data_IF_841901689099
#
_entry.id   IF_841901689099
#
_cell.length_a   1.000
_cell.length_b   1.000
_cell.length_c   1.000
_cell.angle_alpha   90.00
_cell.angle_beta   90.00
_cell.angle_gamma   90.00
#
_symmetry.space_group_name_H-M   'P 1'
#
loop_
_entity.id
_entity.type
_entity.pdbx_description
1 polymer ?
#
# COMPACT_ATOMS: atom_id res chain seq x y z
N UNK A 1 11.06 -4.52 11.38
CA UNK A 1 9.72 -5.33 12.26
C UNK A 1 9.10 -6.08 11.10
N UNK A 2 8.60 -6.85 11.24
CA UNK A 2 7.97 -8.12 10.19
C UNK A 2 6.54 -8.37 10.91
N UNK A 3 5.48 -8.96 10.45
CA UNK A 3 4.62 -8.95 10.28
C UNK A 3 3.28 -9.93 9.11
N UNK A 4 2.59 -10.46 9.77
CA UNK A 4 1.68 -11.19 8.86
C UNK A 4 0.65 -9.80 8.56
N UNK A 5 0.38 -9.39 7.68
CA UNK A 5 -0.90 -8.44 7.27
C UNK A 5 -1.89 -8.98 6.14
N UNK A 6 -3.28 -9.05 6.93
CA UNK A 6 -4.38 -9.99 6.67
C UNK A 6 -5.43 -8.32 5.85
N UNK A 7 -6.00 -7.98 5.10
CA UNK A 7 -6.71 -7.02 4.58
C UNK A 7 -7.62 -7.19 3.58
N UNK A 8 -8.90 -6.70 3.87
CA UNK A 8 -9.57 -6.81 3.48
C UNK A 8 -10.25 -5.22 2.32
N UNK A 9 -10.75 -5.10 1.21
CA UNK A 9 -10.75 -4.00 0.33
C UNK A 9 -11.40 -3.63 -0.71
N UNK A 10 -12.23 -2.60 -0.98
CA UNK A 10 -13.00 -2.05 -2.11
C UNK A 10 -12.63 -0.81 -2.37
N UNK A 11 -13.29 -0.78 -3.82
CA UNK A 11 -12.88 0.10 -4.23
C UNK A 11 -14.71 1.13 -3.74
N UNK A 12 -14.57 2.29 -3.73
CA UNK A 12 -15.93 3.23 -3.58
C UNK A 12 -15.72 4.35 -4.64
N UNK A 13 -17.47 4.50 -5.11
CA UNK A 13 -17.61 5.59 -5.92
C UNK A 13 -17.56 7.03 -4.51
N UNK A 14 -17.34 7.78 -5.50
CA UNK A 14 -17.24 9.25 -5.31
C UNK A 14 -18.28 9.44 -3.43
N UNK A 15 -19.30 9.14 -4.07
CA UNK A 15 -20.54 9.36 -2.87
C UNK A 15 -20.47 8.49 -1.87
N UNK A 16 -20.10 7.00 -1.99
CA UNK A 16 -19.77 6.32 -1.13
C UNK A 16 -18.76 6.84 0.27
N UNK A 17 -17.55 7.36 -0.79
CA UNK A 17 -16.46 7.60 0.26
C UNK A 17 -16.82 9.07 0.61
N UNK A 18 -17.27 10.10 0.06
CA UNK A 18 -18.17 11.09 1.02
C UNK A 18 -18.97 10.89 2.51
N UNK A 19 -19.64 10.09 2.31
CA UNK A 19 -20.59 9.51 3.31
C UNK A 19 -19.97 8.67 4.61
N UNK A 20 -18.74 7.82 4.12
CA UNK A 20 -17.65 7.09 5.45
C UNK A 20 -16.44 8.62 5.73
N UNK A 21 -16.15 9.48 4.93
CA UNK A 21 -15.67 10.29 5.16
C UNK A 21 -16.04 11.44 6.38
N UNK A 22 -17.42 11.74 6.33
CA UNK A 22 -18.53 11.97 7.21
C UNK A 22 -18.37 10.92 8.56
N UNK A 23 -18.56 10.28 8.22
CA UNK A 23 -18.61 8.80 9.51
C UNK A 23 -17.19 8.75 10.62
N UNK A 24 -15.77 9.02 9.49
CA UNK A 24 -14.38 9.67 9.93
C UNK A 24 -14.40 10.58 9.93
N UNK A 25 -15.12 11.64 10.17
CA UNK A 25 -14.87 13.30 10.72
C UNK A 25 -13.77 13.49 11.60
N UNK A 26 -13.65 12.58 12.47
CA UNK A 26 -13.10 13.00 13.89
C UNK A 26 -11.53 12.50 13.54
N UNK A 27 -11.38 11.98 12.13
CA UNK A 27 -10.02 11.34 11.88
C UNK A 27 -9.39 12.35 11.04
N UNK A 28 -8.01 12.86 11.69
CA UNK A 28 -7.56 13.49 10.70
C UNK A 28 -6.65 12.91 9.91
N UNK A 29 -7.06 13.41 8.22
CA UNK A 29 -6.81 12.76 6.98
C UNK A 29 -5.08 12.81 7.16
N UNK A 30 -4.07 11.61 6.62
CA UNK A 30 -2.48 12.34 6.76
C UNK A 30 -2.27 12.02 5.15
N UNK A 31 -1.54 12.61 4.43
CA UNK A 31 -0.92 12.94 3.06
C UNK A 31 0.66 11.90 2.98
N UNK A 32 0.64 10.44 2.42
CA UNK A 32 1.62 9.81 2.28
C UNK A 32 1.91 9.37 0.69
N UNK A 33 3.22 9.44 0.36
CA UNK A 33 3.39 8.86 -0.91
C UNK A 33 4.65 7.72 -0.66
N UNK A 34 3.57 6.78 -2.00
CA UNK A 34 4.31 5.63 -1.84
C UNK A 34 5.39 5.72 -3.33
N UNK A 35 6.32 5.27 -3.40
CA UNK A 35 7.25 5.16 -4.50
C UNK A 35 7.50 3.70 -4.64
N UNK A 36 7.15 3.20 -5.80
CA UNK A 36 7.18 1.67 -6.07
C UNK A 36 8.68 1.44 -6.55
N UNK A 37 8.81 0.55 -6.55
CA UNK A 37 11.08 -0.07 -7.03
C UNK A 37 10.01 -1.32 -7.28
N UNK A 38 11.19 -1.76 -8.68
CA UNK A 38 11.41 -2.71 -9.51
C UNK A 38 12.78 -2.73 -10.38
N UNK A 39 12.93 -3.66 -11.39
CA UNK A 39 13.71 -3.32 -12.64
C UNK A 39 12.50 -3.00 -13.82
N UNK A 40 13.40 -2.93 -14.77
CA UNK A 40 12.77 -2.24 -15.38
C UNK A 40 11.55 -3.51 -16.44
N UNK A 41 12.29 -4.39 -16.41
CA UNK A 41 11.65 -5.61 -16.77
C UNK A 41 10.37 -6.65 -15.86
N UNK A 42 10.16 -6.20 -14.73
CA UNK A 42 9.75 -6.65 -13.35
C UNK A 42 10.13 -7.98 -12.65
N UNK A 43 11.42 -7.95 -12.65
CA UNK A 43 11.66 -9.25 -11.97
C UNK A 43 11.46 -9.47 -10.82
N UNK A 44 11.47 -8.26 -9.66
CA UNK A 44 10.72 -8.42 -8.61
C UNK A 44 9.46 -8.73 -8.59
N UNK A 45 8.78 -8.24 -9.10
CA UNK A 45 6.93 -8.89 -9.70
C UNK A 45 7.33 -10.38 -9.82
N UNK A 46 7.99 -10.07 -10.83
CA UNK A 46 8.15 -12.55 -11.29
C UNK A 46 8.55 -12.90 -10.20
N UNK A 47 9.26 -12.31 -8.89
CA UNK A 47 9.71 -13.47 -7.58
C UNK A 47 8.57 -13.22 -6.47
N UNK A 48 7.49 -12.13 -6.67
CA UNK A 48 6.54 -11.77 -5.83
C UNK A 48 6.83 -11.05 -4.57
N UNK A 49 7.65 -10.10 -5.21
CA UNK A 49 8.28 -9.50 -4.38
C UNK A 49 7.86 -7.67 -4.71
N UNK A 50 7.45 -7.12 -3.41
CA UNK A 50 6.86 -5.64 -3.90
C UNK A 50 7.27 -4.92 -2.81
N UNK A 51 8.06 -4.34 -3.09
CA UNK A 51 9.05 -2.72 -2.75
C UNK A 51 8.69 -1.47 -3.06
N UNK A 52 8.51 -1.31 -1.60
CA UNK A 52 8.27 0.49 -1.65
C UNK A 52 9.16 1.40 -0.54
N UNK A 53 9.31 3.02 -0.96
CA UNK A 53 9.72 3.48 -0.25
C UNK A 53 8.14 4.51 0.38
N UNK A 54 7.93 4.52 1.24
CA UNK A 54 6.63 5.49 1.62
C UNK A 54 7.13 6.40 2.47
N UNK A 55 6.94 8.16 1.88
CA UNK A 55 6.93 9.12 2.42
C UNK A 55 5.98 9.38 3.46
N UNK A 56 6.03 10.15 4.67
CA UNK A 56 5.08 10.48 5.64
C UNK A 56 5.40 11.54 6.03
N UNK A 57 5.02 13.16 6.51
CA UNK A 57 5.11 13.88 7.22
C UNK A 57 6.32 13.65 8.12
N UNK A 58 6.31 13.01 8.99
CA UNK A 58 6.84 12.73 9.95
C UNK A 58 8.58 12.07 9.99
N UNK A 59 8.11 10.73 9.29
CA UNK A 59 9.27 9.70 8.98
C UNK A 59 8.90 9.31 7.00
N UNK A 60 9.78 8.63 7.24
CA UNK A 60 9.59 7.26 5.90
C UNK A 60 9.95 5.92 6.44
N UNK A 61 9.33 5.14 5.10
CA UNK A 61 9.25 3.35 5.81
C UNK A 61 9.74 3.02 4.43
N UNK A 62 10.78 2.25 4.37
CA UNK A 62 11.03 0.96 3.58
C UNK A 62 10.24 -0.19 4.12
N UNK A 63 8.90 -0.87 2.94
CA UNK A 63 8.61 -1.76 2.83
C UNK A 63 8.86 -2.57 1.97
N UNK A 64 9.16 -3.90 2.26
CA UNK A 64 8.97 -5.35 1.53
C UNK A 64 7.75 -6.08 1.44
N UNK A 65 6.80 -6.82 0.68
CA UNK A 65 5.66 -6.72 1.09
C UNK A 65 5.85 -8.32 0.35
N UNK A 66 5.97 -9.49 0.59
CA UNK A 66 6.16 -11.04 0.39
C UNK A 66 4.89 -11.84 0.32
N UNK A 67 3.78 -11.61 -0.73
CA UNK A 67 2.55 -12.56 -0.77
C UNK A 67 2.80 -14.19 0.30
N UNK A 68 1.84 -14.48 1.05
CA UNK A 68 1.37 -15.51 1.94
C UNK A 68 0.45 -16.30 1.42
N UNK A 69 0.18 -17.52 1.82
CA UNK A 69 -1.07 -18.45 1.40
C UNK A 69 -2.54 -17.70 2.38
N UNK A 70 -1.87 -16.93 2.93
CA UNK A 70 -3.56 -16.05 3.56
C UNK A 70 -2.60 -14.61 3.99
N UNK A 71 -3.17 -13.77 3.25
CA UNK A 71 -2.41 -12.13 3.45
C UNK A 71 -0.54 -12.11 2.81
N UNK A 72 0.42 -10.96 3.67
CA UNK A 72 1.37 -10.62 3.04
C UNK A 72 1.87 -10.85 4.35
N UNK A 73 3.19 -11.43 4.33
CA UNK A 73 3.97 -10.58 4.99
C UNK A 73 4.60 -10.02 4.33
N UNK A 74 5.11 -9.03 5.40
CA UNK A 74 5.23 -7.28 5.57
C UNK A 74 6.54 -7.37 6.70
N UNK A 75 7.57 -6.60 5.57
CA UNK A 75 8.69 -6.10 6.48
C UNK A 75 9.11 -4.40 5.97
N UNK A 76 8.90 -3.96 7.68
CA UNK A 76 9.19 -3.03 7.69
C UNK A 76 10.83 -1.95 7.91
N UNK A 77 11.45 -0.89 7.73
CA UNK A 77 11.71 0.05 8.31
C UNK A 77 11.65 1.00 7.89
N UNK A 78 11.68 2.02 9.54
CA UNK A 78 11.50 2.85 9.83
C UNK A 78 12.64 3.86 9.42
N UNK A 79 12.46 5.30 8.73
CA UNK A 79 14.04 6.27 8.64
C UNK A 79 13.58 7.28 9.07
N UNK A 80 14.09 8.22 9.05
CA UNK A 80 13.79 10.23 9.40
C UNK A 80 13.13 10.53 8.10
N UNK A 81 12.73 11.59 7.70
CA UNK A 81 12.18 12.06 6.38
C UNK A 81 13.73 12.40 5.79
N UNK A 82 14.37 12.78 5.58
CA UNK A 82 15.52 13.28 4.95
C UNK A 82 16.40 11.54 4.28
N UNK A 83 16.72 10.90 5.09
CA UNK A 83 16.78 9.40 4.27
C UNK A 83 16.08 8.62 3.80
N UNK A 84 14.40 8.86 3.72
CA UNK A 84 14.13 8.64 3.68
C UNK A 84 13.70 9.24 1.95
N UNK A 85 13.78 10.45 1.50
CA UNK A 85 13.51 11.35 0.76
C UNK A 85 15.36 11.72 -0.36
N UNK A 86 16.10 10.89 0.42
CA UNK A 86 17.35 10.45 0.05
C UNK A 86 17.36 9.59 -0.41
N UNK A 87 16.91 8.22 0.05
CA UNK A 87 16.64 7.12 -0.40
C UNK A 87 15.55 6.78 -1.77
N UNK A 88 14.52 7.70 -2.07
CA UNK A 88 14.04 8.07 -3.27
C UNK A 88 14.90 8.90 -4.50
N UNK A 89 16.23 8.65 -4.40
CA UNK A 89 16.92 9.32 -5.22
C UNK A 89 18.27 8.58 -5.66
N UNK A 90 18.58 7.80 -4.54
CA UNK A 90 19.68 7.35 -5.25
C UNK A 90 19.42 5.53 -4.89
N UNK A 91 18.83 5.17 -4.18
CA UNK A 91 18.50 3.81 -3.78
C UNK A 91 19.30 3.29 -3.19
N UNK A 92 20.05 3.83 -2.12
CA UNK A 92 20.86 2.95 -1.45
C UNK A 92 20.59 2.68 0.17
N UNK A 93 20.38 1.39 0.20
CA UNK A 93 19.60 0.14 1.01
C UNK A 93 20.84 0.55 2.20
N UNK A 94 20.04 0.75 3.31
CA UNK A 94 20.77 0.35 4.32
C UNK A 94 20.84 -0.39 4.33
N UNK A 95 21.62 -1.13 5.84
CA UNK A 95 22.20 -2.57 6.02
C UNK A 95 20.72 -3.07 7.21
N UNK A 96 19.87 -4.03 6.64
CA UNK A 96 19.21 -4.21 7.22
C UNK A 96 18.07 -5.65 6.26
N UNK A 97 17.55 -6.52 7.26
CA UNK A 97 16.80 -7.63 7.00
C UNK A 97 16.07 -7.42 5.33
N UNK A 98 15.69 -6.55 5.06
CA UNK A 98 14.77 -6.09 3.85
C UNK A 98 16.29 -6.79 2.27
N UNK A 99 17.22 -5.67 2.93
CA UNK A 99 18.08 -5.65 2.12
C UNK A 99 18.60 -7.38 1.71
N UNK A 100 18.67 -8.35 2.81
CA UNK A 100 19.71 -9.64 2.98
C UNK A 100 18.34 -10.34 1.98
N UNK A 101 17.14 -10.01 2.16
CA UNK A 101 15.90 -10.88 1.73
C UNK A 101 16.19 -10.64 0.35
N UNK A 102 16.31 -9.51 -0.23
CA UNK A 102 16.32 -8.72 -1.39
C UNK A 102 17.73 -9.84 -2.37
N UNK A 103 18.73 -9.67 -1.25
CA UNK A 103 19.93 -10.51 -2.26
C UNK A 103 19.79 -12.45 -1.91
N UNK A 104 19.31 -12.59 -0.71
CA UNK A 104 19.08 -13.87 -1.03
C UNK A 104 17.85 -14.03 -2.34
N UNK A 105 16.86 -13.41 -2.36
CA UNK A 105 16.17 -13.61 -3.53
C UNK A 105 16.99 -13.87 -4.90
N UNK A 106 18.03 -13.57 -4.78
CA UNK A 106 19.09 -13.07 -6.28
C UNK A 106 18.29 -11.71 -7.03
N UNK A 107 18.13 -10.73 -6.30
CA UNK A 107 18.02 -9.47 -6.94
C UNK A 107 19.07 -8.57 -6.72
N UNK A 108 19.42 -8.42 -8.07
CA UNK A 108 20.74 -7.41 -8.31
C UNK A 108 19.73 -5.68 -8.20
N UNK A 109 20.15 -5.23 -6.76
CA UNK A 109 20.17 -4.03 -6.28
C UNK A 109 20.21 -2.75 -7.27
N UNK A 110 21.49 -2.81 -8.54
CA UNK A 110 21.78 -2.31 -9.06
C UNK A 110 21.12 -1.76 -10.43
N UNK A 111 20.37 -3.19 -10.87
CA UNK A 111 19.06 -2.62 -11.40
C UNK A 111 17.96 -2.05 -11.08
N UNK A 112 17.50 -1.95 -9.79
CA UNK A 112 16.62 -1.49 -9.08
C UNK A 112 16.44 -0.15 -9.57
N UNK A 113 14.83 0.47 -9.83
CA UNK A 113 14.49 1.81 -10.46
C UNK A 113 13.22 2.01 -9.67
N UNK A 114 13.32 3.30 -9.29
CA UNK A 114 12.06 3.53 -9.20
C UNK A 114 10.54 4.14 -10.13
N UNK A 115 9.80 3.02 -10.29
CA UNK A 115 8.60 2.92 -11.27
C UNK A 115 7.95 4.68 -11.57
N UNK A 116 7.65 4.57 -10.43
CA UNK A 116 7.16 6.43 -9.75
C UNK A 116 6.67 6.07 -8.88
N UNK A 117 5.32 6.90 -8.48
CA UNK A 117 4.48 6.89 -7.05
C UNK A 117 2.97 6.96 -7.09
N UNK A 118 2.81 6.81 -6.25
CA UNK A 118 1.36 6.73 -5.96
C UNK A 118 0.88 7.64 -4.71
N UNK A 119 -0.13 9.12 -4.31
CA UNK A 119 -0.18 9.90 -3.14
C UNK A 119 -1.51 9.37 -2.77
N UNK A 120 -1.69 8.84 -1.23
CA UNK A 120 -2.68 8.39 -0.45
C UNK A 120 -3.17 9.84 0.12
N UNK A 121 -4.02 10.06 0.42
CA UNK A 121 -4.71 10.86 1.45
C UNK A 121 -5.46 10.07 2.11
N UNK A 122 -5.05 9.53 3.65
CA UNK A 122 -5.65 8.14 4.18
C UNK A 122 -6.44 8.89 5.57
N UNK A 123 -7.49 8.73 5.86
CA UNK A 123 -7.99 8.49 7.41
C UNK A 123 -7.81 6.94 8.08
N UNK A 124 -6.98 6.91 8.80
CA UNK A 124 -6.91 5.32 9.22
C UNK A 124 -7.51 6.15 11.31
N UNK A 125 -8.41 4.67 11.45
CA UNK A 125 -8.66 4.12 12.65
C UNK A 125 -9.04 3.17 13.15
N UNK A 126 -8.51 2.62 14.00
CA UNK A 126 -8.42 1.49 15.19
C UNK A 126 -10.08 1.27 15.21
N UNK A 127 -10.81 0.60 14.61
CA UNK A 127 -12.60 -0.15 15.30
C UNK A 127 -12.60 -1.15 16.07
N UNK A 128 -13.28 -1.79 16.46
CA UNK A 128 -13.77 -3.20 17.45
C UNK A 128 -13.17 -4.30 16.25
N UNK A 129 -13.65 -4.27 14.87
CA UNK A 129 -13.46 -5.27 14.16
C UNK A 129 -12.35 -5.44 13.25
N UNK A 130 -10.86 -4.34 13.75
CA UNK A 130 -9.86 -4.18 12.91
C UNK A 130 -9.52 -2.63 12.55
N UNK A 131 -8.07 -2.36 12.11
CA UNK A 131 -7.46 -1.17 11.55
C UNK A 131 -8.64 -0.53 10.31
N UNK A 132 -9.41 0.19 10.56
CA UNK A 132 -10.23 0.71 8.93
C UNK A 132 -8.81 1.72 8.49
N UNK A 133 -9.14 1.59 6.96
CA UNK A 133 -7.96 3.28 6.54
C UNK A 133 -9.33 3.46 5.12
N UNK A 134 -9.09 4.49 5.37
CA UNK A 134 -10.39 5.16 4.67
C UNK A 134 -9.69 6.41 3.50
N UNK A 135 -9.66 5.88 2.31
CA UNK A 135 -8.43 6.23 1.40
C UNK A 135 -8.54 7.20 -0.12
N UNK A 136 -7.63 8.28 -0.42
CA UNK A 136 -8.15 8.96 -1.94
C UNK A 136 -7.04 8.86 -1.87
N UNK A 137 -6.36 7.94 -3.46
CA UNK A 137 -5.38 7.99 -3.84
C UNK A 137 -5.25 8.38 -5.55
N UNK A 138 -4.21 9.08 -5.44
CA UNK A 138 -3.42 10.44 -6.95
C UNK A 138 -2.50 9.37 -7.38
N UNK A 139 -2.81 9.06 -8.82
CA UNK A 139 -1.52 8.17 -9.36
C UNK A 139 -1.63 8.45 -10.90
N UNK A 140 -0.32 9.13 -11.57
CA UNK A 140 -0.38 9.06 -13.44
C UNK A 140 -2.03 10.33 -13.09
N UNK A 141 -2.80 10.44 -14.42
CA UNK A 141 -4.49 10.89 -14.48
C UNK A 141 -5.31 10.08 -13.67
N UNK A 142 -5.12 9.56 -12.62
CA UNK A 142 -5.91 8.38 -12.11
C UNK A 142 -5.94 9.12 -10.83
N UNK A 143 -7.80 8.97 -10.19
CA UNK A 143 -7.81 9.47 -8.70
C UNK A 143 -9.07 8.38 -8.37
N UNK A 144 -8.83 7.75 -7.11
CA UNK A 144 -9.49 6.59 -7.21
C UNK A 144 -9.95 6.48 -5.18
N UNK A 145 -10.79 6.13 -5.07
CA UNK A 145 -11.67 5.93 -3.36
C UNK A 145 -11.34 4.58 -2.84
N UNK A 146 -10.85 4.39 -1.88
CA UNK A 146 -10.69 2.74 -1.02
C UNK A 146 -11.18 2.59 0.16
N UNK A 147 -11.57 1.69 0.61
CA UNK A 147 -11.71 1.55 1.83
C UNK A 147 -10.86 -0.03 2.14
N UNK A 148 -10.12 -0.37 3.21
CA UNK A 148 -9.47 -1.12 3.67
C UNK A 148 -9.82 -1.66 4.76
N UNK A 149 -9.81 -2.67 5.23
CA UNK A 149 -9.86 -3.15 6.60
C UNK A 149 -8.54 -4.41 7.16
N UNK A 150 -7.79 -4.25 7.69
CA UNK A 150 -6.26 -4.66 8.49
C UNK A 150 -7.34 -5.53 9.82
N UNK A 151 -6.73 -6.97 9.63
CA UNK A 151 -7.43 -8.14 10.54
C UNK A 151 -6.89 -8.68 11.10
N UNK A 152 -6.98 -9.61 12.04
CA UNK A 152 -6.07 -10.65 13.14
C UNK A 152 -6.79 -12.03 12.09
N UNK A 153 -7.43 -12.51 12.09
CA UNK A 153 -8.63 -12.89 11.89
C UNK A 153 -8.78 -13.32 10.43
N UNK A 154 -8.66 -13.87 9.18
CA UNK A 154 -9.30 -13.85 7.71
C UNK A 154 -10.46 -14.29 7.83
N UNK A 155 -10.99 -15.38 8.55
CA UNK A 155 -12.78 -15.33 8.29
C UNK A 155 -13.62 -14.71 8.84
N UNK A 156 -13.05 -14.40 10.79
CA UNK A 156 -14.02 -13.30 10.98
C UNK A 156 -13.54 -11.65 10.33
N UNK A 157 -12.76 -11.70 10.28
CA UNK A 157 -12.50 -9.99 9.25
C UNK A 157 -13.34 -10.06 7.71
N UNK A 158 -13.37 -11.39 7.03
CA UNK A 158 -14.34 -10.95 5.92
C UNK A 158 -15.63 -11.12 6.55
N UNK A 159 -16.40 -11.87 7.27
CA UNK A 159 -17.49 -11.61 7.97
C UNK A 159 -18.11 -9.79 8.18
N UNK A 160 -16.96 -9.67 9.51
CA UNK A 160 -17.32 -8.20 10.25
C UNK A 160 -17.18 -7.33 8.58
N UNK A 161 -15.82 -7.54 7.45
CA UNK A 161 -15.65 -6.46 6.16
C UNK A 161 -17.44 -6.80 5.84
N UNK A 162 -17.42 -8.18 5.02
CA UNK A 162 -18.99 -7.61 4.42
C UNK A 162 -19.93 -7.05 5.71
N UNK A 163 -20.09 -7.50 6.57
CA UNK A 163 -21.60 -6.77 7.79
C UNK A 163 -20.70 -5.04 7.86
N UNK A 164 -19.98 -4.65 7.92
CA UNK A 164 -19.70 -3.04 7.25
C UNK A 164 -19.99 -2.23 5.75
N UNK A 165 -19.81 -3.04 4.95
CA UNK A 165 -20.73 -2.43 3.86
C UNK A 165 -21.66 -2.48 3.57
N UNK A 166 -22.74 -3.71 3.95
CA UNK A 166 -23.77 -3.79 3.90
C UNK A 166 -24.61 -2.34 4.66
N UNK A 167 -24.17 -2.76 6.08
CA UNK A 167 -24.62 -1.66 6.89
C UNK A 167 -24.60 -0.44 6.23
N UNK A 168 -23.64 0.35 5.72
CA UNK A 168 -23.44 1.57 5.33
C UNK A 168 -23.55 1.75 3.58
N UNK A 169 -24.31 0.88 3.36
CA UNK A 169 -24.96 0.47 1.99
C UNK A 169 -23.64 0.98 0.58
N UNK A 170 -22.73 0.13 0.89
CA UNK A 170 -21.66 -0.05 0.01
C UNK A 170 -21.70 -1.50 -0.48
N UNK A 171 -21.53 -1.18 -1.99
CA UNK A 171 -20.95 -2.22 -2.91
C UNK A 171 -19.91 -2.71 -3.16
N UNK A 172 -19.93 -3.71 -2.74
CA UNK A 172 -18.35 -4.58 -3.13
C UNK A 172 -17.88 -4.37 -4.92
N UNK A 173 -16.39 -3.58 -4.79
CA UNK A 173 -16.20 -3.07 -5.73
C UNK A 173 -14.39 -4.00 -5.70
N UNK A 174 -14.24 -4.63 -6.63
CA UNK A 174 -12.90 -5.37 -6.61
C UNK A 174 -12.01 -4.43 -6.51
N UNK A 175 -10.76 -4.08 -6.03
CA UNK A 175 -9.89 -3.62 -5.64
C UNK A 175 -8.91 -4.46 -6.09
N UNK A 176 -7.74 -4.35 -7.66
CA UNK A 176 -6.73 -4.69 -6.84
C UNK A 176 -5.76 -3.96 -6.15
N UNK A 177 -4.37 -4.21 -6.02
CA UNK A 177 -3.59 -3.47 -5.21
C UNK A 177 -3.34 -2.25 -5.72
N UNK A 178 -2.46 -1.18 -4.98
CA UNK A 178 -2.64 0.40 -5.39
C UNK A 178 -1.20 -0.16 -6.52
N UNK A 179 -0.21 -0.48 -6.16
CA UNK A 179 0.72 -1.15 -6.71
C UNK A 179 0.59 -1.45 -8.14
N UNK A 180 -0.21 -2.24 -8.45
CA UNK A 180 -1.21 -3.10 -9.73
C UNK A 180 -1.83 -2.22 -10.40
N UNK A 181 -2.48 -1.34 -9.71
CA UNK A 181 -3.31 -0.60 -10.12
C UNK A 181 -2.44 0.73 -11.23
N UNK A 182 -1.09 1.09 -10.09
CA UNK A 182 -0.34 2.34 -10.78
C UNK A 182 0.77 1.80 -12.16
N UNK A 183 0.98 0.12 -11.72
CA UNK A 183 1.38 -0.23 -12.93
C UNK A 183 0.95 -0.60 -13.88
N UNK A 184 -0.46 -0.87 -13.92
CA UNK A 184 -0.91 -0.74 -15.29
C UNK A 184 -1.46 0.38 -15.84
N UNK A 185 -0.79 1.62 -15.33
CA UNK A 185 -0.72 3.46 -16.10
C UNK A 185 0.44 3.83 -16.97
N UNK A 186 1.43 2.62 -16.39
CA UNK A 186 2.70 2.83 -17.35
C UNK A 186 2.84 2.25 -18.27
N UNK A 187 2.04 1.46 -18.92
CA UNK A 187 1.74 0.01 -19.86
C UNK A 187 0.81 0.65 -21.21
N UNK A 188 -0.15 2.16 -20.72
CA UNK A 188 -0.65 2.91 -21.54
C UNK A 188 0.09 4.10 -22.18
N UNK A 189 1.34 4.60 -21.95
CA UNK A 189 1.96 5.35 -21.99
C UNK A 189 3.22 4.84 -23.74
N UNK A 190 3.05 3.55 -23.86
CA UNK A 190 3.75 3.17 -24.87
C UNK A 190 3.03 2.77 -25.65
N UNK A 191 1.59 2.82 -26.07
CA UNK A 191 0.70 2.57 -27.00
C UNK A 191 0.47 4.00 -27.76
#
# INVERSE_FOLDING_TARGET
>A
MNHLEIEYKTLLTKDEYNRLAMLFSHVTPVTQTNYYIDTIQGDMKSKKLYLRIRTLPTHGELTLKIPEKVGNMEYNVTMDCAEAKAMTKSLDFPDCQIKSILLERGVTLEDLTILGHLTTTRREYQTNIGLMALDVNVYADKKDYELELEVLDAEKGKDDFDAFLKENNINFKYAKSKVARFVATLKRDKD
#
